data_IF_433217747415
#
_entry.id   IF_433217747415
#
_cell.length_a   1.000
_cell.length_b   1.000
_cell.length_c   1.000
_cell.angle_alpha   90.00
_cell.angle_beta   90.00
_cell.angle_gamma   90.00
#
_symmetry.space_group_name_H-M   'P 1'
#
loop_
_entity.id
_entity.type
_entity.pdbx_description
1 polymer ?
#
# COMPACT_ATOMS: atom_id res chain seq x y z
N UNK A 1 -24.83 8.33 -1.53
CA UNK A 1 -24.36 8.42 -0.16
C UNK A 1 -24.08 10.35 -0.23
N UNK A 2 -25.01 10.83 0.76
CA UNK A 2 -24.82 12.69 0.72
C UNK A 2 -23.71 12.78 1.06
N UNK A 3 -22.48 13.26 0.65
CA UNK A 3 -21.48 13.88 0.61
C UNK A 3 -21.84 15.47 0.85
N UNK A 4 -21.62 15.44 2.52
CA UNK A 4 -21.70 17.02 2.96
C UNK A 4 -20.24 17.53 2.54
N UNK A 5 -19.96 18.38 1.63
CA UNK A 5 -19.11 19.59 1.20
C UNK A 5 -19.81 20.42 2.20
N UNK A 6 -18.61 20.56 3.19
CA UNK A 6 -18.35 21.64 3.90
C UNK A 6 -16.74 22.33 3.53
N UNK A 7 -16.57 23.32 4.33
CA UNK A 7 -15.35 23.52 3.88
C UNK A 7 -14.52 23.28 4.93
N UNK A 8 -14.93 22.57 6.33
CA UNK A 8 -13.78 22.13 7.29
C UNK A 8 -13.85 20.58 6.59
N UNK A 9 -14.19 20.21 5.67
CA UNK A 9 -13.98 19.00 4.97
C UNK A 9 -13.35 18.76 4.08
N UNK A 10 -12.86 19.66 3.51
CA UNK A 10 -12.17 19.49 2.40
C UNK A 10 -11.06 19.86 2.55
N UNK A 11 -10.45 20.59 3.75
CA UNK A 11 -9.32 21.10 4.59
C UNK A 11 -8.52 19.97 5.42
N UNK A 12 -9.57 19.38 6.03
CA UNK A 12 -8.86 18.35 6.99
C UNK A 12 -9.30 16.67 6.86
N UNK A 13 -10.18 16.52 5.58
CA UNK A 13 -10.89 14.72 5.44
C UNK A 13 -9.69 13.83 4.83
N UNK A 14 -8.71 14.70 4.19
CA UNK A 14 -7.69 13.87 3.62
C UNK A 14 -6.60 13.85 4.81
N UNK A 15 -6.40 14.37 5.48
CA UNK A 15 -5.41 14.49 6.39
C UNK A 15 -5.77 13.89 8.00
N UNK A 16 -7.28 13.65 8.01
CA UNK A 16 -7.52 12.98 9.09
C UNK A 16 -7.33 11.13 8.56
N UNK A 17 -7.88 10.92 7.44
CA UNK A 17 -7.34 9.36 6.62
C UNK A 17 -5.99 9.38 6.43
N UNK A 18 -4.90 10.22 6.38
CA UNK A 18 -4.19 9.93 6.07
C UNK A 18 -2.90 9.73 7.55
N UNK A 19 -3.52 10.42 8.39
CA UNK A 19 -3.16 9.66 10.19
C UNK A 19 -3.52 8.49 10.09
N UNK A 20 -5.08 8.49 10.18
CA UNK A 20 -5.88 6.99 10.58
C UNK A 20 -4.84 5.79 9.34
N UNK A 21 -4.38 5.63 8.04
CA UNK A 21 -4.23 4.73 7.54
C UNK A 21 -2.23 4.80 7.55
N UNK A 22 -2.04 5.62 7.59
CA UNK A 22 -0.40 5.63 7.69
C UNK A 22 0.30 5.42 9.60
N UNK A 23 -0.11 6.79 10.19
CA UNK A 23 0.59 6.36 11.27
C UNK A 23 -0.69 5.72 12.55
N UNK A 24 -1.61 4.81 12.34
CA UNK A 24 -2.26 4.09 12.81
C UNK A 24 -3.07 4.70 14.04
N UNK A 25 -3.46 6.37 13.69
CA UNK A 25 -3.50 6.28 14.97
C UNK A 25 -5.68 6.74 15.36
N UNK A 26 -6.16 6.59 15.99
CA UNK A 26 -7.41 6.31 16.67
C UNK A 26 -8.00 7.69 16.32
N UNK A 27 -9.29 7.68 16.08
CA UNK A 27 -9.97 8.56 15.71
C UNK A 27 -10.02 10.28 17.34
N UNK A 28 -9.98 8.87 18.37
CA UNK A 28 -10.05 10.20 19.46
C UNK A 28 -8.65 11.14 19.56
N UNK A 29 -7.38 10.74 18.39
CA UNK A 29 -6.23 10.81 19.21
C UNK A 29 -6.13 12.06 17.77
N UNK A 30 -6.60 11.66 16.82
CA UNK A 30 -6.94 12.69 15.69
C UNK A 30 -7.42 14.00 15.86
N UNK A 31 -8.52 13.42 16.53
CA UNK A 31 -9.86 14.79 16.95
C UNK A 31 -8.43 16.17 18.07
N UNK A 32 -7.48 15.52 18.89
CA UNK A 32 -6.54 16.22 19.41
C UNK A 32 -5.91 16.91 18.43
N UNK A 33 -5.38 16.71 17.42
CA UNK A 33 -4.26 17.20 16.30
C UNK A 33 -5.39 17.73 15.84
N UNK A 34 -5.96 17.63 15.42
CA UNK A 34 -7.18 18.63 14.23
C UNK A 34 -8.42 18.89 14.96
N UNK A 35 -8.74 20.49 14.54
CA UNK A 35 -9.54 20.87 15.22
C UNK A 35 -10.96 21.05 14.26
N UNK A 36 -11.16 19.49 14.44
CA UNK A 36 -12.56 18.70 13.96
C UNK A 36 -13.23 18.01 15.23
N UNK A 37 -14.51 17.99 15.28
CA UNK A 37 -15.22 16.73 16.34
C UNK A 37 -14.38 15.41 16.00
N UNK A 38 -14.25 14.95 17.24
CA UNK A 38 -14.12 13.30 17.42
C UNK A 38 -15.57 12.51 16.61
N UNK A 39 -16.77 12.82 16.57
CA UNK A 39 -17.47 12.15 15.59
C UNK A 39 -17.63 12.71 14.37
N UNK A 40 -17.09 13.92 13.98
CA UNK A 40 -16.84 13.86 12.33
C UNK A 40 -15.71 13.50 12.21
N UNK A 41 -14.65 13.00 12.60
CA UNK A 41 -13.49 12.26 12.21
C UNK A 41 -14.13 10.92 12.34
N UNK A 42 -15.22 10.25 13.55
CA UNK A 42 -15.59 8.76 13.19
C UNK A 42 -16.31 8.80 12.17
N UNK A 43 -16.98 9.93 11.60
CA UNK A 43 -18.04 9.52 10.50
C UNK A 43 -16.93 9.12 9.32
N UNK A 44 -16.32 10.26 8.83
CA UNK A 44 -15.25 10.44 8.01
C UNK A 44 -14.43 9.06 7.93
N UNK A 45 -13.97 8.22 8.51
CA UNK A 45 -12.98 6.91 8.90
C UNK A 45 -14.32 5.86 8.56
N UNK A 46 -15.34 6.40 9.21
CA UNK A 46 -16.56 4.92 8.63
C UNK A 46 -16.80 4.90 7.40
N UNK A 47 -16.95 6.41 6.99
CA UNK A 47 -17.62 6.28 5.15
C UNK A 47 -16.31 5.77 4.35
N UNK A 48 -15.04 6.13 4.50
CA UNK A 48 -13.92 5.84 4.49
C UNK A 48 -13.41 3.88 4.10
N UNK A 49 -13.65 3.51 5.50
CA UNK A 49 -13.75 1.98 5.42
C UNK A 49 -14.72 1.40 4.72
N UNK A 50 -15.86 2.10 4.55
CA UNK A 50 -16.82 1.38 3.81
C UNK A 50 -16.63 1.48 2.33
N UNK A 51 -16.14 2.21 1.96
CA UNK A 51 -15.53 2.42 0.71
C UNK A 51 -14.49 1.55 0.29
N UNK A 52 -13.59 1.47 1.09
CA UNK A 52 -11.98 0.79 1.30
C UNK A 52 -12.60 -0.43 2.36
N UNK A 53 -13.00 -1.50 1.68
CA UNK A 53 -13.12 -2.74 2.49
C UNK A 53 -11.50 -3.33 2.67
N UNK A 54 -10.46 -3.30 2.37
CA UNK A 54 -8.49 -3.85 2.53
C UNK A 54 -8.92 -2.81 4.31
N UNK A 55 -8.89 -1.42 4.19
CA UNK A 55 -8.58 -0.71 4.78
C UNK A 55 -9.49 -0.88 6.22
N UNK A 56 -10.54 -1.42 6.28
CA UNK A 56 -11.44 -1.98 7.26
C UNK A 56 -10.64 -3.08 7.94
N UNK A 57 -9.51 -3.89 7.70
CA UNK A 57 -8.78 -4.54 8.56
C UNK A 57 -7.88 -3.80 9.19
N UNK A 58 -7.19 -2.64 9.22
CA UNK A 58 -6.38 -1.99 10.23
C UNK A 58 -7.12 -1.85 11.87
N UNK A 59 -8.25 -1.55 11.90
CA UNK A 59 -8.88 -1.20 12.85
C UNK A 59 -10.21 -1.98 13.76
N UNK A 60 -10.70 -3.22 13.02
CA UNK A 60 -11.00 -4.69 13.68
C UNK A 60 -10.52 -4.62 15.28
N UNK A 61 -8.66 -4.43 15.35
CA UNK A 61 -8.08 -4.85 16.60
C UNK A 61 -8.84 -3.74 17.87
N UNK A 62 -9.54 -2.44 17.73
CA UNK A 62 -9.06 -1.64 18.91
C UNK A 62 -10.96 -1.24 19.04
N UNK A 63 -11.83 -1.85 18.20
CA UNK A 63 -13.32 -2.22 19.00
C UNK A 63 -13.64 -2.94 19.89
N UNK A 64 -12.71 -4.14 20.09
CA UNK A 64 -13.29 -5.37 20.83
C UNK A 64 -12.55 -5.35 22.20
N UNK A 65 -12.49 -4.18 22.71
CA UNK A 65 -12.24 -3.73 24.03
C UNK A 65 -13.28 -2.73 24.64
N UNK A 66 -14.66 -3.29 24.67
CA UNK A 66 -15.46 -3.75 26.14
C UNK A 66 -14.83 -4.63 27.30
N UNK A 67 -14.68 -4.32 28.40
CA UNK A 67 -14.41 -4.97 29.79
C UNK A 67 -13.13 -6.33 29.35
N UNK A 68 -11.79 -5.45 29.65
CA UNK A 68 -10.99 -6.14 30.95
C UNK A 68 -9.75 -4.96 31.24
N UNK A 69 -9.81 -5.61 32.92
CA UNK A 69 -9.51 -4.29 33.98
C UNK A 69 -7.87 -4.57 33.44
N UNK A 70 -7.63 -3.34 34.07
CA UNK A 70 -5.80 -3.48 34.74
C UNK A 70 -5.39 -4.35 34.88
N UNK A 71 -4.17 -4.87 33.99
CA UNK A 71 -2.71 -5.09 35.23
C UNK A 71 -1.90 -4.89 33.90
N UNK A 72 -0.67 -4.13 34.54
CA UNK A 72 0.74 -3.94 33.73
C UNK A 72 1.59 -5.13 34.04
N UNK A 73 1.84 -5.75 32.76
CA UNK A 73 3.17 -6.75 33.10
C UNK A 73 4.12 -6.24 31.58
N UNK A 74 5.50 -5.37 31.75
CA UNK A 74 6.83 -6.38 31.64
C UNK A 74 7.25 -6.79 30.12
N UNK A 75 7.69 -5.69 29.11
CA UNK A 75 8.84 -6.14 28.07
C UNK A 75 9.13 -7.26 28.28
N UNK A 76 8.96 -8.43 27.47
CA UNK A 76 10.21 -9.54 27.18
C UNK A 76 9.89 -9.45 25.48
N UNK A 77 10.39 -9.30 24.79
CA UNK A 77 10.28 -9.86 23.29
C UNK A 77 10.06 -11.21 22.79
N UNK A 78 9.04 -11.40 22.71
CA UNK A 78 8.18 -12.54 22.04
C UNK A 78 8.27 -12.92 20.53
N UNK A 79 9.36 -13.56 20.22
CA UNK A 79 9.45 -13.91 18.28
C UNK A 79 8.11 -14.32 17.82
N UNK A 80 6.98 -13.14 17.79
CA UNK A 80 5.97 -13.09 16.81
C UNK A 80 6.00 -12.96 15.15
N UNK A 81 6.25 -14.61 15.42
CA UNK A 81 5.87 -15.27 13.61
C UNK A 81 5.12 -14.33 13.46
N UNK A 82 5.45 -13.85 12.39
CA UNK A 82 5.08 -12.78 11.35
C UNK A 82 3.41 -13.46 11.03
N UNK A 83 2.42 -12.95 10.42
CA UNK A 83 0.88 -13.99 10.07
C UNK A 83 1.62 -14.79 9.17
N UNK A 84 1.24 -15.78 8.86
CA UNK A 84 1.67 -17.07 7.53
C UNK A 84 1.54 -15.83 6.49
N UNK A 85 -0.20 -15.77 6.22
CA UNK A 85 0.14 -14.53 5.10
C UNK A 85 1.36 -13.48 4.64
N UNK A 86 2.15 -13.08 5.53
CA UNK A 86 2.62 -11.86 5.41
C UNK A 86 4.25 -12.48 4.81
N UNK A 87 4.43 -13.60 5.56
CA UNK A 87 5.49 -14.47 5.08
C UNK A 87 5.45 -14.90 3.40
N UNK A 88 4.55 -15.83 3.36
CA UNK A 88 3.87 -16.29 1.83
C UNK A 88 3.70 -14.89 1.08
N UNK A 89 3.62 -13.74 1.27
CA UNK A 89 3.49 -12.32 0.50
C UNK A 89 5.17 -11.95 0.25
N UNK A 90 5.90 -12.03 0.77
CA UNK A 90 7.34 -11.96 1.25
C UNK A 90 8.25 -12.72 0.19
N UNK A 91 7.83 -13.98 0.38
CA UNK A 91 8.73 -15.03 -0.44
C UNK A 91 7.76 -14.89 -1.98
N UNK A 92 6.60 -14.90 -2.22
CA UNK A 92 6.05 -14.53 -3.43
C UNK A 92 6.46 -13.38 -4.17
N UNK A 93 6.85 -11.93 -3.35
CA UNK A 93 8.01 -10.87 -3.46
C UNK A 93 9.10 -11.01 -4.26
N UNK A 94 9.73 -11.90 -3.66
CA UNK A 94 10.88 -12.51 -3.35
C UNK A 94 11.34 -13.40 -4.90
N UNK A 95 10.51 -14.32 -4.85
CA UNK A 95 10.36 -15.05 -5.94
C UNK A 95 10.27 -14.16 -7.35
N UNK A 96 9.41 -13.13 -7.68
CA UNK A 96 8.55 -12.38 -8.43
C UNK A 96 9.48 -11.16 -8.73
N UNK A 97 10.87 -10.77 -8.19
CA UNK A 97 11.71 -9.83 -7.99
C UNK A 97 13.08 -11.13 -8.79
N UNK A 98 13.21 -12.43 -8.74
CA UNK A 98 14.24 -12.96 -9.34
C UNK A 98 13.81 -13.32 -10.43
N UNK A 99 11.87 -13.58 -11.38
CA UNK A 99 11.91 -13.66 -12.18
C UNK A 99 11.84 -12.51 -13.23
N UNK A 100 11.91 -11.34 -12.49
CA UNK A 100 11.89 -10.07 -13.50
C UNK A 100 13.56 -9.97 -14.16
N UNK A 101 14.77 -10.12 -12.81
CA UNK A 101 15.53 -9.95 -13.09
C UNK A 101 16.01 -11.14 -14.57
N UNK A 102 15.74 -12.08 -14.30
CA UNK A 102 16.61 -13.14 -15.30
C UNK A 102 15.79 -12.52 -16.45
N UNK A 103 14.30 -12.42 -16.69
CA UNK A 103 13.30 -12.01 -17.81
C UNK A 103 14.26 -10.81 -18.43
N UNK A 104 14.89 -9.52 -17.64
CA UNK A 104 15.51 -8.60 -18.41
C UNK A 104 17.05 -8.69 -18.72
N UNK A 105 17.81 -9.24 -17.85
CA UNK A 105 18.82 -9.85 -18.41
C UNK A 105 19.14 -10.67 -19.74
N UNK A 106 18.05 -11.45 -19.86
CA UNK A 106 17.40 -11.80 -20.98
C UNK A 106 16.99 -11.41 -22.40
N UNK A 107 16.60 -10.11 -21.62
CA UNK A 107 15.99 -9.12 -22.55
C UNK A 107 17.32 -8.43 -23.47
N UNK A 108 18.29 -8.02 -22.77
CA UNK A 108 19.44 -7.52 -22.94
C UNK A 108 20.04 -8.21 -23.32
N UNK A 109 20.58 -9.76 -23.29
CA UNK A 109 21.81 -10.41 -23.93
C UNK A 109 20.81 -10.76 -25.23
N UNK A 110 19.21 -10.34 -25.47
CA UNK A 110 19.11 -10.69 -27.03
C UNK A 110 19.01 -9.31 -27.95
N UNK A 111 19.14 -8.35 -27.14
CA UNK A 111 18.98 -7.50 -27.55
C UNK A 111 21.04 -6.94 -28.11
N UNK A 112 21.83 -7.59 -27.66
CA UNK A 112 23.13 -7.35 -27.89
C UNK A 112 23.74 -8.35 -28.96
N UNK A 113 22.98 -9.46 -29.07
CA UNK A 113 23.00 -10.89 -30.13
C UNK A 113 21.82 -10.11 -31.14
N UNK A 114 21.52 -9.06 -31.43
CA UNK A 114 20.80 -8.39 -32.38
C UNK A 114 21.82 -7.40 -32.68
N UNK A 115 22.24 -6.57 -31.95
CA UNK A 115 23.19 -5.61 -32.35
C UNK A 115 24.09 -6.38 -32.78
N UNK A 116 24.78 -7.34 -32.41
CA UNK A 116 26.00 -8.34 -32.77
C UNK A 116 25.98 -8.79 -34.38
N UNK A 117 24.84 -9.07 -34.90
CA UNK A 117 24.19 -9.43 -35.95
C UNK A 117 24.45 -8.74 -37.12
N UNK A 118 23.82 -7.40 -36.53
CA UNK A 118 23.18 -6.46 -37.47
C UNK A 118 24.71 -5.31 -38.09
N UNK A 119 25.53 -6.00 -37.24
CA UNK A 119 27.20 -5.17 -37.41
C UNK A 119 27.56 -6.02 -38.13
N UNK A 120 27.39 -7.33 -37.97
CA UNK A 120 28.31 -8.59 -38.92
C UNK A 120 27.69 -8.51 -39.91
N UNK A 121 26.98 -8.80 -40.23
CA UNK A 121 26.43 -9.16 -41.18
C UNK A 121 25.82 -7.37 -42.21
N UNK A 122 25.52 -6.19 -41.70
CA UNK A 122 25.06 -5.15 -42.33
C UNK A 122 23.91 -4.96 -42.61
N UNK A 123 22.82 -5.52 -42.13
CA UNK A 123 21.39 -6.06 -42.35
C UNK A 123 20.52 -5.50 -41.46
N UNK A 124 19.48 -4.72 -41.57
CA UNK A 124 18.77 -4.39 -40.09
C UNK A 124 17.99 -5.54 -39.93
N UNK A 125 17.89 -5.93 -38.76
CA UNK A 125 17.06 -6.92 -38.63
C UNK A 125 15.39 -6.38 -37.65
N UNK A 126 15.67 -5.46 -37.18
CA UNK A 126 15.00 -4.70 -36.57
C UNK A 126 14.13 -3.85 -37.59
N UNK A 127 12.76 -3.42 -37.51
CA UNK A 127 11.62 -2.76 -38.23
C UNK A 127 12.25 -1.26 -37.88
N UNK A 128 12.59 -0.76 -38.70
CA UNK A 128 12.76 1.15 -38.69
C UNK A 128 11.32 1.54 -38.27
N UNK A 129 11.39 2.33 -36.78
CA UNK A 129 10.29 2.80 -36.40
C UNK A 129 9.75 3.91 -37.41
N UNK A 130 8.06 3.71 -37.74
CA UNK A 130 7.36 4.38 -39.18
C UNK A 130 7.63 3.68 -40.48
N UNK A 131 7.83 2.77 -40.60
CA UNK A 131 7.58 2.08 -41.52
C UNK A 131 5.72 1.48 -41.96
N UNK A 132 5.21 2.26 -42.64
CA UNK A 132 3.81 2.22 -42.89
C UNK A 132 3.83 0.09 -43.33
N UNK A 133 3.03 -0.84 -42.85
CA UNK A 133 2.38 -1.84 -43.21
C UNK A 133 1.75 -2.01 -44.44
#
# INVERSE_FOLDING_TARGET
>A
MFQYQTKTRDLYYDKAIDLYVREGLSYRQIAKILPVSKTTIMRWIAIFAEENPHAQRMVKLTTNVKTRKVESVQTEPSSAKMPEDVQSLQEEVLRLRAQLEKAEIKAEAYEELINVAESKFKISIRKKAGAKQ
#
